data_IF_759005913240
#
_entry.id   IF_759005913240
#
_cell.length_a   1.000
_cell.length_b   1.000
_cell.length_c   1.000
_cell.angle_alpha   90.00
_cell.angle_beta   90.00
_cell.angle_gamma   90.00
#
_symmetry.space_group_name_H-M   'P 1'
#
loop_
_entity.id
_entity.type
_entity.pdbx_description
1 polymer ?
#
# COMPACT_ATOMS: atom_id res chain seq x y z
N UNK A 1 4.49 2.54 16.84
CA UNK A 1 4.64 2.15 15.68
C UNK A 1 6.27 1.85 15.60
N UNK A 2 6.33 0.81 14.44
CA UNK A 2 8.24 0.38 13.79
C UNK A 2 8.31 1.31 12.94
N UNK A 3 9.80 1.27 12.94
CA UNK A 3 9.91 2.18 11.76
C UNK A 3 10.18 1.09 10.56
N UNK A 4 9.82 1.11 9.39
CA UNK A 4 9.95 0.50 7.86
C UNK A 4 11.49 1.35 7.77
N UNK A 5 12.59 -0.01 7.64
CA UNK A 5 14.05 0.35 7.71
C UNK A 5 14.24 -0.39 6.24
N UNK A 6 13.46 -1.45 5.96
CA UNK A 6 13.82 -2.44 5.06
C UNK A 6 13.71 -1.75 3.44
N UNK A 7 14.73 -2.94 2.75
CA UNK A 7 14.66 -2.03 1.61
C UNK A 7 13.42 -1.94 0.60
N UNK A 8 12.90 -1.37 -0.34
CA UNK A 8 11.46 -1.20 -0.97
C UNK A 8 11.83 -2.47 -2.30
N UNK A 9 11.42 -3.38 -2.87
CA UNK A 9 11.55 -4.29 -3.67
C UNK A 9 11.13 -4.01 -4.59
N UNK A 10 9.96 -3.35 -4.54
CA UNK A 10 8.85 -3.17 -5.65
C UNK A 10 7.79 -2.16 -5.56
N UNK A 11 7.76 -1.57 -6.28
CA UNK A 11 6.62 -0.52 -6.68
C UNK A 11 5.51 -0.50 -7.89
N UNK A 12 4.09 -1.04 -7.33
CA UNK A 12 3.21 -0.86 -8.56
C UNK A 12 2.08 -0.02 -8.81
N UNK A 13 2.00 0.50 -9.48
CA UNK A 13 0.39 1.55 -9.63
C UNK A 13 -0.88 0.58 -9.94
N UNK A 14 -1.28 0.42 -9.09
CA UNK A 14 -2.89 -0.14 -9.06
C UNK A 14 -3.70 0.73 -9.69
N UNK A 15 -3.49 2.12 -9.57
CA UNK A 15 -4.78 2.99 -10.57
C UNK A 15 -3.26 4.42 -10.54
N UNK A 16 -4.09 5.68 -10.95
CA UNK A 16 -3.33 7.14 -11.45
C UNK A 16 -3.04 7.54 -9.79
N UNK A 17 -3.82 6.89 -8.65
CA UNK A 17 -3.91 7.38 -7.19
C UNK A 17 -3.49 6.34 -6.06
N UNK A 18 -3.76 5.03 -6.59
CA UNK A 18 -3.18 4.12 -5.93
C UNK A 18 -1.63 3.05 -6.33
N UNK A 19 -1.02 2.95 -4.97
CA UNK A 19 0.04 2.25 -5.69
C UNK A 19 0.01 1.01 -4.40
N UNK A 20 0.90 -0.30 -4.83
CA UNK A 20 1.49 -1.38 -3.99
C UNK A 20 2.79 -0.95 -3.69
N UNK A 21 3.20 -1.21 -2.53
CA UNK A 21 5.05 -1.49 -2.15
C UNK A 21 5.30 -2.21 -1.39
N UNK A 22 5.87 -3.52 -1.79
CA UNK A 22 6.54 -4.40 -1.37
C UNK A 22 8.20 -4.14 -0.66
N UNK A 23 8.60 -4.66 0.10
CA UNK A 23 9.61 -4.57 1.52
C UNK A 23 10.00 -5.64 1.49
N UNK A 24 11.68 -5.81 1.50
CA UNK A 24 12.80 -6.55 1.86
C UNK A 24 12.24 -7.80 3.04
N UNK A 25 11.75 -7.20 3.72
CA UNK A 25 11.46 -7.42 5.23
C UNK A 25 9.74 -8.44 5.13
N UNK A 26 9.17 -8.43 3.74
CA UNK A 26 7.74 -9.20 3.35
C UNK A 26 7.20 -8.32 3.57
N UNK A 27 6.99 -7.18 4.44
CA UNK A 27 5.82 -6.45 4.27
C UNK A 27 5.41 -5.79 2.94
N UNK A 28 4.19 -5.65 3.09
CA UNK A 28 3.56 -5.01 2.03
C UNK A 28 1.97 -3.87 2.34
N UNK A 29 2.51 -3.22 1.63
CA UNK A 29 1.55 -1.80 1.97
C UNK A 29 0.82 -1.29 0.37
N UNK A 30 -0.51 -0.74 0.94
CA UNK A 30 -1.40 -0.13 -0.35
C UNK A 30 -1.52 1.12 -0.07
N UNK A 31 -1.57 2.11 -0.67
CA UNK A 31 -1.37 3.67 -0.81
C UNK A 31 -2.29 4.37 -1.03
N UNK A 32 -3.11 5.00 -0.98
CA UNK A 32 -4.21 5.71 -1.66
C UNK A 32 -3.81 6.94 -1.53
N UNK A 33 -3.62 7.99 -2.52
CA UNK A 33 -3.39 9.34 -2.82
C UNK A 33 -4.66 10.13 -3.51
N UNK A 34 -5.99 9.04 -3.65
CA UNK A 34 -6.63 9.64 -4.27
C UNK A 34 -7.97 10.45 -3.21
N UNK A 35 -9.08 10.97 -3.58
CA UNK A 35 -9.97 11.21 -2.94
C UNK A 35 -11.18 10.38 -2.72
N UNK A 36 -11.47 9.15 -3.39
CA UNK A 36 -12.43 7.99 -3.63
C UNK A 36 -11.82 6.76 -2.80
N UNK A 37 -12.61 5.84 -1.88
CA UNK A 37 -12.26 4.74 -1.44
C UNK A 37 -11.42 3.76 -2.33
N UNK A 38 -10.45 3.07 -2.21
CA UNK A 38 -9.70 1.83 -3.30
C UNK A 38 -10.56 0.82 -2.54
N UNK A 39 -11.05 -0.10 -3.75
CA UNK A 39 -11.46 -1.43 -3.44
C UNK A 39 -11.42 -2.50 -4.35
N UNK A 40 -10.78 -3.29 -3.88
CA UNK A 40 -10.11 -4.63 -5.14
C UNK A 40 -10.05 -5.59 -3.78
N UNK A 41 -10.56 -6.97 -4.88
CA UNK A 41 -9.89 -8.09 -4.12
C UNK A 41 -10.70 -8.31 -2.60
N UNK A 42 -11.14 -7.88 -2.11
CA UNK A 42 -11.29 -7.65 -0.68
C UNK A 42 -10.77 -6.92 -0.03
N UNK A 43 -9.81 -6.08 0.14
CA UNK A 43 -8.99 -4.72 0.07
C UNK A 43 -9.92 -3.60 0.14
N UNK A 44 -9.93 -2.89 0.78
CA UNK A 44 -10.91 -1.56 1.34
C UNK A 44 -9.32 -0.47 1.54
N UNK A 45 -9.25 0.83 1.11
CA UNK A 45 -8.33 1.56 1.63
C UNK A 45 -8.90 2.63 1.34
N UNK A 46 -9.63 3.50 2.37
CA UNK A 46 -9.97 4.94 2.43
C UNK A 46 -8.69 5.93 1.89
N UNK A 47 -9.91 7.48 1.09
CA UNK A 47 -8.72 8.22 0.77
C UNK A 47 -7.86 9.10 1.67
N UNK A 48 -6.63 9.18 1.06
CA UNK A 48 -5.53 9.75 1.80
C UNK A 48 -4.75 8.90 3.01
N UNK A 49 -4.72 7.81 3.02
CA UNK A 49 -4.32 6.55 3.87
C UNK A 49 -4.43 5.22 3.25
N UNK A 50 -3.22 4.25 4.30
CA UNK A 50 -2.89 3.33 3.89
C UNK A 50 -3.26 2.16 4.52
N UNK A 51 -3.03 0.82 4.42
CA UNK A 51 -3.20 -0.28 4.85
C UNK A 51 -2.24 -1.41 4.56
N UNK A 52 -1.71 -1.74 5.70
CA UNK A 52 -0.45 -2.84 5.45
C UNK A 52 -1.13 -4.30 4.97
N UNK A 53 -1.14 -4.58 4.20
CA UNK A 53 -1.51 -6.10 3.51
C UNK A 53 -0.96 -7.27 3.50
N UNK A 54 0.38 -7.77 3.95
CA UNK A 54 0.82 -8.70 4.27
C UNK A 54 1.94 -8.28 5.10
N UNK A 55 2.76 -9.41 6.19
CA UNK A 55 3.93 -9.04 6.93
C UNK A 55 5.06 -9.95 6.45
#
# INVERSE_FOLDING_TARGET
RARQLAFMDEHDYLTDKVCRTRYSDGSEFVYNYGNTTYSAAGLEVLPHTWSQVNQ
#
